data_IF_644815336794
#
_entry.id   IF_644815336794
#
_cell.length_a   1.000
_cell.length_b   1.000
_cell.length_c   1.000
_cell.angle_alpha   90.00
_cell.angle_beta   90.00
_cell.angle_gamma   90.00
#
_symmetry.space_group_name_H-M   'P 1'
#
loop_
_entity.id
_entity.type
_entity.pdbx_description
1 polymer ?
#
# COMPACT_ATOMS: atom_id res chain seq x y z
N UNK A 1 -10.54 4.71 16.35
CA UNK A 1 -10.53 6.06 16.16
C UNK A 1 -11.75 7.09 17.14
N UNK A 2 -11.36 7.61 16.85
CA UNK A 2 -12.15 8.61 17.75
C UNK A 2 -12.05 10.01 17.30
N UNK A 3 -12.96 11.14 17.71
CA UNK A 3 -13.04 12.58 17.71
C UNK A 3 -12.10 13.43 18.45
N UNK A 4 -11.13 13.73 17.65
CA UNK A 4 -9.76 14.78 18.45
C UNK A 4 -8.92 13.92 18.21
N UNK A 5 -8.49 12.62 17.93
CA UNK A 5 -7.35 11.91 17.44
C UNK A 5 -6.92 12.68 15.87
N UNK A 6 -5.49 12.51 16.29
CA UNK A 6 -4.21 12.83 15.18
C UNK A 6 -4.51 11.02 13.91
N UNK A 7 -4.52 11.40 13.04
CA UNK A 7 -4.40 10.55 11.94
C UNK A 7 -3.55 10.28 10.80
N UNK A 8 -2.50 9.17 11.08
CA UNK A 8 -1.46 9.63 10.10
C UNK A 8 -1.08 8.18 9.18
N UNK A 9 -1.26 8.40 8.30
CA UNK A 9 -1.31 7.20 6.73
C UNK A 9 -0.03 7.40 6.56
N UNK A 10 0.70 5.92 6.30
CA UNK A 10 1.83 5.64 5.99
C UNK A 10 1.27 4.75 4.59
N UNK A 11 2.28 5.82 3.01
CA UNK A 11 1.35 4.57 2.23
C UNK A 11 3.17 4.08 1.44
N UNK A 12 3.06 3.30 0.72
CA UNK A 12 4.38 2.42 0.47
C UNK A 12 3.75 1.65 -0.49
N UNK A 13 4.66 2.13 -2.16
CA UNK A 13 4.14 1.08 -3.42
C UNK A 13 5.04 -0.29 -2.71
N UNK A 14 4.14 -1.34 -2.76
CA UNK A 14 4.64 -2.45 -2.19
C UNK A 14 5.06 -3.64 -3.31
N UNK A 15 4.43 -3.63 -4.89
CA UNK A 15 4.53 -4.09 -5.66
C UNK A 15 3.74 -3.17 -7.06
N UNK A 16 4.82 -3.76 -8.00
CA UNK A 16 4.25 -3.06 -9.39
C UNK A 16 4.21 -4.10 -10.40
N UNK A 17 2.75 -4.46 -11.21
CA UNK A 17 2.96 -4.95 -12.62
C UNK A 17 3.03 -4.34 -13.54
N UNK A 18 2.76 -4.27 -15.09
CA UNK A 18 3.55 -3.96 -15.58
C UNK A 18 2.67 -2.25 -16.03
N UNK A 19 1.26 -2.24 -15.65
CA UNK A 19 0.64 -0.59 -15.44
C UNK A 19 0.16 -0.47 -14.63
N UNK A 20 0.42 -1.59 -13.27
CA UNK A 20 -0.54 -1.40 -11.94
C UNK A 20 0.47 -1.02 -11.30
N UNK A 21 -0.08 -0.69 -9.57
CA UNK A 21 0.57 -0.51 -8.33
C UNK A 21 0.33 -0.90 -7.79
N UNK A 22 0.06 -1.71 -6.47
CA UNK A 22 0.11 -2.30 -5.32
C UNK A 22 0.43 -1.27 -4.08
N UNK A 23 -0.22 -0.44 -3.34
CA UNK A 23 0.08 -0.03 -2.13
C UNK A 23 -0.43 -0.18 -1.10
N UNK A 24 0.79 -0.89 -0.15
CA UNK A 24 0.53 -0.57 1.38
C UNK A 24 -0.37 0.68 2.39
N UNK A 25 -1.39 1.00 2.53
CA UNK A 25 -1.56 2.04 3.73
C UNK A 25 -1.73 1.85 5.26
N UNK A 26 -0.81 1.97 5.51
CA UNK A 26 -0.59 1.83 7.35
C UNK A 26 -1.33 2.96 7.99
N UNK A 27 -2.14 2.60 9.05
CA UNK A 27 -3.15 4.05 9.21
C UNK A 27 -2.68 3.45 10.81
N UNK A 28 -2.51 5.01 11.73
CA UNK A 28 -2.07 5.02 12.76
C UNK A 28 -2.95 6.16 13.33
N UNK A 29 -3.84 6.06 14.77
CA UNK A 29 -4.16 7.15 15.65
C UNK A 29 -3.54 7.45 16.77
N UNK A 30 -3.67 8.52 16.80
CA UNK A 30 -2.44 9.47 18.42
C UNK A 30 -3.20 10.49 18.89
N UNK A 31 -3.43 9.61 20.42
CA UNK A 31 -3.94 10.86 21.42
C UNK A 31 -2.86 11.87 20.98
N UNK A 32 -3.02 13.18 20.94
CA UNK A 32 -2.97 14.93 21.05
C UNK A 32 -2.09 14.75 22.19
N UNK A 33 -2.78 14.44 23.57
CA UNK A 33 -2.20 14.73 24.74
C UNK A 33 -1.22 14.02 25.25
N UNK A 34 -1.25 12.76 24.79
CA UNK A 34 -0.53 11.86 25.91
C UNK A 34 0.57 11.44 24.88
N UNK A 35 0.34 11.51 23.36
CA UNK A 35 1.21 11.03 22.34
C UNK A 35 0.78 9.16 22.10
N UNK A 36 0.17 8.48 22.53
CA UNK A 36 0.01 7.19 22.30
C UNK A 36 -0.13 7.00 20.77
N UNK A 37 0.31 6.46 20.21
CA UNK A 37 0.06 6.12 19.16
C UNK A 37 -0.38 4.39 18.47
N UNK A 38 -1.24 4.49 18.49
CA UNK A 38 -1.94 2.66 17.73
C UNK A 38 -2.23 2.95 16.28
N UNK A 39 -1.56 1.29 15.63
CA UNK A 39 -2.04 1.04 14.56
C UNK A 39 -2.94 0.96 14.70
N UNK A 40 -4.62 1.34 13.55
CA UNK A 40 -5.56 0.84 13.51
C UNK A 40 -5.74 -0.22 12.37
N UNK A 41 -5.71 0.15 11.18
CA UNK A 41 -5.89 -0.58 10.35
C UNK A 41 -4.89 -0.23 9.34
N UNK A 42 -4.51 -1.32 8.51
CA UNK A 42 -3.61 -1.67 6.98
C UNK A 42 -4.74 -1.98 5.61
N UNK A 43 -4.41 -1.29 4.61
CA UNK A 43 -5.48 -1.44 3.63
C UNK A 43 -4.27 -1.79 2.39
N UNK A 44 -4.95 -2.46 1.11
CA UNK A 44 -4.48 -2.95 0.07
C UNK A 44 -5.04 -2.17 -1.10
N UNK A 45 -4.36 -1.12 -1.60
CA UNK A 45 -5.15 -0.70 -3.05
C UNK A 45 -4.14 -0.81 -4.26
N UNK A 46 -5.09 -1.04 -5.14
CA UNK A 46 -4.88 -1.45 -6.75
C UNK A 46 -4.99 -0.26 -7.56
N UNK A 47 -3.56 0.44 -7.93
CA UNK A 47 -3.79 1.69 -9.08
C UNK A 47 -3.39 1.36 -10.31
N UNK A 48 -3.96 1.96 -11.10
CA UNK A 48 -3.75 1.90 -12.56
C UNK A 48 -2.70 3.01 -13.00
N UNK A 49 -1.38 3.02 -13.92
CA UNK A 49 -1.15 4.24 -14.26
C UNK A 49 -1.91 4.36 -15.60
N UNK A 50 -1.98 6.11 -15.91
CA UNK A 50 -2.89 5.96 -17.07
C UNK A 50 -2.83 6.92 -18.08
N UNK A 51 -2.37 6.91 -19.72
CA UNK A 51 -1.76 8.45 -20.08
C UNK A 51 -3.31 9.25 -19.94
N UNK A 52 -3.47 10.68 -21.30
CA UNK A 52 -3.96 11.60 -21.31
C UNK A 52 -5.46 11.14 -21.86
N UNK A 53 -5.05 10.29 -22.61
CA UNK A 53 -6.12 9.11 -23.08
C UNK A 53 -7.01 8.13 -22.72
N UNK A 54 -6.58 8.39 -21.20
CA UNK A 54 -7.28 7.15 -20.17
C UNK A 54 -6.83 5.72 -20.14
N UNK A 55 -5.39 5.36 -21.05
CA UNK A 55 -4.95 4.17 -21.47
C UNK A 55 -3.93 4.21 -20.88
N UNK A 56 -3.35 2.45 -20.18
CA UNK A 56 -2.94 2.00 -19.09
C UNK A 56 -1.38 2.30 -19.71
N UNK A 57 -0.57 3.00 -18.59
CA UNK A 57 1.10 3.31 -19.30
C UNK A 57 1.84 2.62 -18.33
N UNK A 58 2.75 1.53 -19.09
CA UNK A 58 3.94 1.16 -18.25
C UNK A 58 4.58 2.01 -16.56
N UNK A 59 4.83 1.05 -15.74
CA UNK A 59 5.48 2.21 -14.66
C UNK A 59 6.10 1.42 -14.32
N UNK A 60 7.83 2.28 -13.67
CA UNK A 60 8.49 1.73 -12.95
C UNK A 60 8.65 0.22 -12.17
N UNK A 61 9.29 -0.67 -12.03
CA UNK A 61 9.54 -1.44 -11.19
C UNK A 61 9.87 -0.73 -9.59
N UNK A 62 9.13 -1.31 -8.58
CA UNK A 62 9.59 -1.12 -7.83
C UNK A 62 10.59 -2.23 -6.61
N UNK A 63 11.27 -1.52 -6.27
CA UNK A 63 12.84 -2.13 -5.83
C UNK A 63 12.53 -2.55 -4.14
N UNK A 64 12.30 -3.40 -3.50
CA UNK A 64 12.60 -3.66 -2.38
C UNK A 64 14.04 -3.46 -1.23
N UNK A 65 14.33 -2.39 -0.45
CA UNK A 65 15.82 -2.48 -0.16
C UNK A 65 16.01 -3.13 1.30
N UNK A 66 14.82 -2.72 2.02
CA UNK A 66 15.29 -3.32 3.54
C UNK A 66 14.40 -4.59 3.60
N UNK A 67 14.67 -5.22 4.38
CA UNK A 67 14.16 -6.40 5.20
C UNK A 67 12.20 -6.58 5.31
N UNK A 68 11.96 -5.45 5.35
CA UNK A 68 10.15 -5.41 5.65
C UNK A 68 9.85 -4.74 4.31
N UNK A 69 10.36 -4.11 3.52
CA UNK A 69 9.99 -4.01 2.40
C UNK A 69 10.26 -5.47 1.14
N UNK A 70 11.59 -6.08 1.51
CA UNK A 70 11.32 -7.53 0.83
C UNK A 70 10.02 -8.14 0.97
N UNK A 71 9.62 -8.49 2.64
CA UNK A 71 8.62 -8.90 2.97
C UNK A 71 6.98 -8.76 2.53
N UNK A 72 6.94 -7.09 2.55
CA UNK A 72 6.10 -6.51 2.18
C UNK A 72 5.74 -6.86 0.12
N UNK A 73 7.01 -7.12 -0.13
CA UNK A 73 6.81 -6.85 -2.10
C UNK A 73 6.50 -8.58 -1.93
N UNK A 74 7.36 -9.86 -1.28
CA UNK A 74 6.71 -11.08 -1.09
C UNK A 74 5.18 -11.28 -1.05
N UNK A 75 4.58 -10.73 0.07
CA UNK A 75 3.23 -10.63 0.52
C UNK A 75 2.55 -10.12 -0.32
N UNK A 76 2.81 -9.36 -1.23
CA UNK A 76 1.91 -8.81 -2.33
C UNK A 76 1.81 -9.83 -3.95
N UNK A 77 3.30 -9.76 -4.05
CA UNK A 77 3.46 -10.82 -5.24
C UNK A 77 2.37 -12.23 -4.83
N UNK A 78 2.24 -12.97 -3.85
CA UNK A 78 1.15 -13.83 -3.33
C UNK A 78 0.26 -13.69 -3.23
N UNK A 79 -0.42 -12.13 -3.17
CA UNK A 79 -1.89 -11.83 -2.69
C UNK A 79 -2.38 -11.97 -4.39
N UNK A 80 -1.30 -10.87 -5.23
CA UNK A 80 -1.52 -10.78 -6.67
C UNK A 80 -1.77 -12.25 -7.45
N UNK A 81 -1.21 -13.25 -7.19
CA UNK A 81 -0.88 -14.25 -7.68
C UNK A 81 -2.31 -15.13 -7.01
N UNK A 82 -3.01 -14.98 -6.19
CA UNK A 82 -4.30 -15.50 -5.75
C UNK A 82 -4.96 -14.87 -6.58
N UNK A 83 -5.27 -13.88 -6.45
CA UNK A 83 -6.15 -12.87 -7.60
C UNK A 83 -6.31 -13.28 -8.97
N UNK A 84 -5.24 -13.87 -9.31
CA UNK A 84 -4.86 -14.53 -10.72
C UNK A 84 -5.53 -15.88 -10.98
N UNK A 85 -5.98 -16.63 -10.09
CA UNK A 85 -6.10 -17.96 -9.83
C UNK A 85 -6.76 -18.70 -9.55
N UNK A 86 -8.27 -17.43 -9.13
CA UNK A 86 -9.34 -18.49 -8.58
C UNK A 86 -9.74 -16.60 -7.58
N UNK A 87 -11.11 -16.91 -8.02
CA UNK A 87 -12.42 -17.26 -8.81
C UNK A 87 -12.72 -16.05 -9.36
#
# INVERSE_FOLDING_TARGET
MKMGQIMTLRAYIIYTGRTSMEVQVDVFSEEPITGDKVHTTTAHLTYVALNQAGQPVPVPPVIPESKEEIKRYDAARARRQNRKTGD
#
